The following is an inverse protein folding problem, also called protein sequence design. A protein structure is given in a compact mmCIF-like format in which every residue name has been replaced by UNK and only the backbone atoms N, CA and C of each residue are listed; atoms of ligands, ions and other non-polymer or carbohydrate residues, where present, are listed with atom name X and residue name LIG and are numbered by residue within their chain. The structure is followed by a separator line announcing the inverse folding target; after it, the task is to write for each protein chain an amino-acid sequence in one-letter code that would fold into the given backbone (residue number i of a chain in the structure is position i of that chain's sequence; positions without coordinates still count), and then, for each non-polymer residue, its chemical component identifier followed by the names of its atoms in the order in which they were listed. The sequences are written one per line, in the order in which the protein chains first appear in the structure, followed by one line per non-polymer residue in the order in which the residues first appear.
data_IF_722311407396
#
_entry.id   IF_722311407396
#
_cell.length_a   1.000
_cell.length_b   1.000
_cell.length_c   1.000
_cell.angle_alpha   90.00
_cell.angle_beta   90.00
_cell.angle_gamma   90.00
#
_symmetry.space_group_name_H-M   'P 1'
#
loop_
_entity.id
_entity.type
_entity.pdbx_description
1 polymer ?
#
# COMPACT_ATOMS: atom_id res chain seq x y z
N UNK A 1 64.88 6.89 41.49
CA UNK A 1 64.58 6.57 40.36
C UNK A 1 63.67 7.45 39.41
N UNK A 2 64.06 8.32 38.73
CA UNK A 2 63.83 9.03 37.10
C UNK A 2 62.39 9.90 37.14
N UNK A 3 62.58 11.05 37.50
CA UNK A 3 62.60 12.25 36.13
C UNK A 3 61.39 11.84 34.83
N UNK A 4 61.08 12.97 34.69
CA UNK A 4 61.31 14.30 34.30
C UNK A 4 59.81 14.86 33.73
N UNK A 5 59.39 16.34 34.06
CA UNK A 5 59.04 17.27 33.05
C UNK A 5 58.90 16.99 32.03
N UNK A 6 57.30 17.39 31.07
CA UNK A 6 57.89 18.57 29.88
C UNK A 6 56.04 18.60 30.10
N UNK A 7 55.85 20.40 30.48
CA UNK A 7 55.98 21.42 29.15
C UNK A 7 54.57 21.60 28.60
N UNK A 8 54.39 22.22 28.14
CA UNK A 8 52.78 22.81 27.82
C UNK A 8 53.24 22.69 26.23
N UNK A 9 52.17 22.17 25.30
CA UNK A 9 52.44 22.24 23.49
C UNK A 9 50.83 22.51 23.20
N UNK A 10 50.41 24.11 23.37
CA UNK A 10 50.19 24.46 21.82
C UNK A 10 49.51 24.02 20.79
N UNK A 11 48.28 24.62 20.53
CA UNK A 11 47.87 24.81 19.25
C UNK A 11 47.64 23.95 18.25
N UNK A 12 46.77 23.75 17.85
CA UNK A 12 46.09 23.56 16.72
C UNK A 12 44.35 22.74 16.94
N UNK A 13 43.11 23.66 17.22
CA UNK A 13 41.98 23.67 17.12
C UNK A 13 41.49 24.41 15.33
N UNK A 14 42.14 24.47 14.32
CA UNK A 14 41.44 24.90 13.13
C UNK A 14 41.48 23.75 12.01
N UNK A 15 41.16 22.44 12.09
CA UNK A 15 40.43 21.81 10.74
C UNK A 15 38.80 22.73 10.52
N UNK A 16 39.03 23.49 9.73
CA UNK A 16 37.99 24.14 8.79
C UNK A 16 37.77 22.90 7.99
N UNK A 17 37.06 21.84 8.39
CA UNK A 17 36.40 21.17 7.71
C UNK A 17 35.06 21.86 7.15
N UNK A 18 35.30 22.37 6.02
CA UNK A 18 34.14 22.68 5.02
C UNK A 18 33.13 21.39 5.04
N UNK A 19 33.05 20.86 5.82
CA UNK A 19 31.95 20.19 4.87
C UNK A 19 31.09 21.03 4.19
N UNK A 20 31.04 20.78 2.80
CA UNK A 20 30.30 21.09 1.79
C UNK A 20 28.52 20.73 2.74
N UNK A 21 27.45 21.68 3.73
CA UNK A 21 26.62 21.71 3.46
C UNK A 21 25.85 21.25 2.24
N UNK A 22 25.39 20.07 2.12
CA UNK A 22 24.79 19.51 0.88
C UNK A 22 22.99 20.38 1.34
N UNK A 23 23.08 21.09 0.31
CA UNK A 23 21.47 21.80 1.16
C UNK A 23 20.93 21.44 0.60
N UNK A 24 20.61 20.02 1.37
CA UNK A 24 19.04 19.07 1.48
C UNK A 24 18.15 20.78 1.71
N UNK A 25 17.14 20.99 0.99
CA UNK A 25 15.99 21.55 1.15
C UNK A 25 15.25 21.63 2.41
N UNK A 26 14.69 22.43 2.85
CA UNK A 26 13.61 22.20 3.49
C UNK A 26 12.07 21.24 3.02
N UNK A 27 12.03 20.53 4.35
CA UNK A 27 10.55 19.88 3.66
C UNK A 27 9.68 20.33 5.07
N UNK A 28 8.59 21.22 4.93
CA UNK A 28 7.40 22.02 5.52
C UNK A 28 6.32 21.63 5.28
N UNK A 29 5.49 21.38 6.89
CA UNK A 29 4.14 21.84 6.54
C UNK A 29 3.55 23.13 7.19
N UNK A 30 2.61 23.60 6.32
CA UNK A 30 1.82 25.18 7.44
C UNK A 30 0.69 24.44 8.24
N UNK A 31 0.27 23.38 8.34
CA UNK A 31 -0.52 22.61 9.17
C UNK A 31 0.19 21.48 10.08
N UNK A 32 -0.72 21.11 10.82
CA UNK A 32 0.06 20.31 11.89
C UNK A 32 0.83 19.23 11.34
N UNK A 33 1.82 18.97 12.25
CA UNK A 33 3.19 18.21 12.09
C UNK A 33 2.61 16.49 10.99
N UNK A 34 3.26 16.35 10.09
CA UNK A 34 3.47 15.17 8.98
C UNK A 34 4.55 13.99 9.13
N UNK A 35 3.47 12.71 9.73
CA UNK A 35 4.49 11.01 9.88
C UNK A 35 4.99 11.12 8.25
N UNK A 36 5.92 10.80 7.55
CA UNK A 36 5.94 10.39 6.39
C UNK A 36 6.62 8.75 6.48
N UNK A 37 6.01 7.76 5.87
CA UNK A 37 6.56 6.80 5.51
C UNK A 37 6.47 5.65 4.07
N UNK A 38 7.37 4.86 3.59
CA UNK A 38 7.97 4.25 2.72
C UNK A 38 7.99 3.08 2.45
N UNK A 39 6.87 2.35 1.88
CA UNK A 39 7.54 0.71 2.24
C UNK A 39 6.99 -0.15 0.64
N UNK A 40 7.88 1.15 -0.19
CA UNK A 40 7.20 0.50 -2.32
C UNK A 40 6.05 1.21 -2.34
N UNK A 41 5.50 2.14 -1.01
CA UNK A 41 4.24 3.35 -1.77
C UNK A 41 4.72 4.37 -0.93
N UNK A 42 3.93 5.03 -0.73
CA UNK A 42 3.59 7.17 0.01
C UNK A 42 2.74 6.57 1.09
N UNK A 43 2.81 6.65 2.52
CA UNK A 43 1.75 7.34 3.37
C UNK A 43 2.61 8.23 4.14
N UNK A 44 1.28 9.51 3.86
CA UNK A 44 1.66 11.11 4.86
C UNK A 44 0.08 10.94 5.83
N UNK A 45 0.36 11.27 6.64
CA UNK A 45 -0.67 11.64 7.87
C UNK A 45 0.19 13.13 8.74
N UNK A 46 -1.09 13.43 9.18
CA UNK A 46 -0.89 14.45 10.37
C UNK A 46 -0.78 13.66 12.05
N UNK A 47 0.21 14.15 12.87
CA UNK A 47 0.76 13.74 13.96
C UNK A 47 -0.81 13.68 14.98
N UNK A 48 -2.04 14.75 14.80
CA UNK A 48 -3.49 14.89 15.53
C UNK A 48 -4.00 13.46 14.99
N UNK A 49 -3.98 12.82 13.25
CA UNK A 49 -5.04 11.67 12.86
C UNK A 49 -6.47 12.78 12.34
N UNK A 50 -6.43 13.94 12.05
CA UNK A 50 -7.12 14.62 11.03
C UNK A 50 -6.77 14.42 9.19
N UNK A 51 -5.74 13.82 9.44
CA UNK A 51 -5.82 14.07 7.70
C UNK A 51 -4.40 12.93 7.74
N UNK A 52 -5.06 12.36 6.30
CA UNK A 52 -4.20 11.43 5.96
C UNK A 52 -4.36 11.13 4.69
N UNK A 53 -3.49 10.42 3.86
CA UNK A 53 -3.49 9.54 2.19
C UNK A 53 -2.13 8.93 2.37
N UNK A 54 -2.98 7.53 1.42
CA UNK A 54 -1.75 6.60 0.93
C UNK A 54 -2.46 6.04 0.27
N UNK A 55 -0.81 5.36 -0.59
CA UNK A 55 -0.60 5.65 -2.41
C UNK A 55 0.10 4.22 -2.26
N UNK A 56 -0.40 3.09 -2.85
CA UNK A 56 -0.09 1.78 -2.54
C UNK A 56 -0.42 0.95 -4.14
N UNK A 57 0.13 -0.23 -4.01
CA UNK A 57 -0.35 -1.11 -5.08
C UNK A 57 -0.20 -2.35 -4.90
N UNK A 58 -0.57 -3.31 -6.01
CA UNK A 58 -0.12 -4.66 -5.47
C UNK A 58 0.39 -5.20 -7.41
N UNK A 59 1.19 -5.99 -7.60
CA UNK A 59 1.21 -6.36 -8.84
C UNK A 59 1.36 -8.39 -8.58
N UNK A 60 0.62 -8.78 -9.18
CA UNK A 60 0.93 -10.44 -9.33
C UNK A 60 0.94 -10.87 -10.48
N UNK A 61 1.41 -11.15 -11.33
CA UNK A 61 1.87 -11.85 -12.52
C UNK A 61 1.99 -13.60 -12.30
N UNK A 62 1.55 -13.95 -13.13
CA UNK A 62 1.01 -15.40 -13.26
C UNK A 62 1.29 -15.69 -14.32
N UNK A 63 2.26 -17.14 -14.34
CA UNK A 63 2.41 -18.23 -15.63
C UNK A 63 1.96 -19.68 -15.70
N UNK A 64 0.96 -20.46 -16.28
CA UNK A 64 0.25 -21.10 -15.93
C UNK A 64 -0.07 -21.86 -16.97
N UNK A 65 0.11 -23.63 -16.82
CA UNK A 65 -0.48 -24.26 -18.01
C UNK A 65 -0.91 -25.47 -17.37
N UNK A 66 -1.79 -25.70 -18.41
CA UNK A 66 -3.07 -26.84 -18.78
C UNK A 66 -3.13 -27.09 -19.65
N UNK A 67 -3.89 -28.50 -19.44
CA UNK A 67 -4.38 -29.23 -20.59
C UNK A 67 -5.89 -30.13 -20.17
N UNK A 68 -6.07 -31.18 -21.09
CA UNK A 68 -7.29 -31.73 -20.69
C UNK A 68 -8.61 -30.71 -20.23
N UNK A 69 -9.33 -30.97 -19.30
CA UNK A 69 -10.65 -30.66 -18.97
C UNK A 69 -10.72 -28.51 -19.38
N UNK A 70 -9.47 -28.52 -19.08
CA UNK A 70 -9.04 -26.74 -18.80
C UNK A 70 -8.93 -26.14 -20.39
N UNK A 71 -8.97 -26.99 -21.50
CA UNK A 71 -8.55 -26.90 -23.10
C UNK A 71 -9.89 -27.30 -23.60
N UNK A 72 -10.31 -26.75 -24.78
CA UNK A 72 -11.42 -26.93 -25.71
C UNK A 72 -10.81 -28.49 -26.73
N UNK A 73 -9.75 -27.96 -27.06
CA UNK A 73 -9.23 -29.67 -27.78
C UNK A 73 -8.50 -30.84 -26.65
N UNK A 74 -8.62 -30.50 -25.79
CA UNK A 74 -7.60 -31.50 -24.88
C UNK A 74 -5.75 -31.08 -24.89
N UNK A 75 -5.54 -30.70 -25.73
CA UNK A 75 -4.49 -30.03 -25.47
C UNK A 75 -3.29 -29.26 -24.84
N UNK A 76 -2.52 -28.94 -24.61
CA UNK A 76 -1.56 -28.06 -23.84
C UNK A 76 -1.53 -27.23 -24.38
N UNK A 77 -2.08 -25.91 -23.33
CA UNK A 77 -2.65 -24.43 -23.16
C UNK A 77 -1.78 -24.01 -22.49
N UNK A 78 -0.97 -22.71 -22.70
CA UNK A 78 0.00 -22.04 -21.49
C UNK A 78 -0.70 -20.51 -21.79
N UNK A 79 -0.85 -20.40 -20.67
CA UNK A 79 -1.07 -18.56 -20.02
C UNK A 79 0.01 -17.62 -19.38
N UNK A 80 0.58 -16.32 -19.39
CA UNK A 80 1.23 -15.82 -18.89
C UNK A 80 0.36 -14.14 -18.55
N UNK A 81 0.17 -13.74 -17.78
CA UNK A 81 -0.99 -12.37 -17.68
C UNK A 81 -0.42 -12.00 -15.98
N UNK A 82 -0.81 -10.56 -16.02
CA UNK A 82 -1.05 -9.58 -14.62
C UNK A 82 -2.44 -10.41 -14.14
N UNK A 83 -2.70 -11.39 -13.50
CA UNK A 83 -3.79 -11.50 -12.34
C UNK A 83 -4.48 -10.39 -11.67
N UNK A 84 -3.10 -9.72 -11.15
CA UNK A 84 -3.53 -8.36 -10.29
C UNK A 84 -2.92 -7.42 -10.89
N UNK A 85 -2.96 -5.66 -11.18
CA UNK A 85 -2.36 -5.11 -11.46
C UNK A 85 -3.40 -3.76 -10.87
N UNK A 86 -2.92 -3.51 -9.58
CA UNK A 86 -3.79 -2.69 -8.85
C UNK A 86 -3.18 -1.35 -8.23
N UNK A 87 -3.66 -0.27 -8.18
CA UNK A 87 -3.75 1.14 -7.26
C UNK A 87 -4.66 0.90 -6.47
N UNK A 88 -4.02 1.70 -5.12
CA UNK A 88 -5.12 1.60 -4.09
C UNK A 88 -4.91 3.46 -3.50
N UNK A 89 -5.84 4.10 -3.53
CA UNK A 89 -5.71 5.37 -2.91
C UNK A 89 -6.41 5.47 -1.95
N UNK A 90 -6.11 6.13 -0.68
CA UNK A 90 -7.01 5.58 0.73
C UNK A 90 -6.29 7.02 1.15
N UNK A 91 -7.49 7.36 2.67
CA UNK A 91 -7.16 8.37 3.74
C UNK A 91 -8.28 8.67 4.12
N UNK A 92 -7.69 9.54 4.99
CA UNK A 92 -8.88 10.21 6.22
C UNK A 92 -8.88 11.80 6.04
N UNK A 93 -10.10 12.61 6.24
CA UNK A 93 -10.31 13.74 6.22
C UNK A 93 -11.12 14.25 7.62
N UNK A 94 -10.92 15.32 8.34
CA UNK A 94 -11.18 15.66 9.58
C UNK A 94 -11.67 14.77 10.55
N UNK A 95 -10.93 13.63 10.40
CA UNK A 95 -10.69 12.73 11.41
C UNK A 95 -11.62 11.52 10.78
N UNK A 96 -13.19 11.86 10.48
CA UNK A 96 -14.41 10.66 10.50
C UNK A 96 -13.98 10.07 9.19
N UNK A 97 -13.70 11.04 8.39
CA UNK A 97 -14.07 10.91 7.02
C UNK A 97 -13.02 10.11 6.25
N UNK A 98 -13.08 8.53 5.94
CA UNK A 98 -12.59 7.83 5.23
C UNK A 98 -12.87 8.05 3.75
N UNK A 99 -12.11 8.07 2.97
CA UNK A 99 -12.25 7.55 1.10
C UNK A 99 -11.47 6.00 0.55
N UNK A 100 -11.83 5.76 -0.57
CA UNK A 100 -11.06 4.80 -0.78
C UNK A 100 -11.47 4.33 -1.99
N UNK A 101 -10.39 4.81 -3.15
CA UNK A 101 -10.48 4.57 -4.39
C UNK A 101 -9.16 3.37 -4.63
N UNK A 102 -9.92 2.29 -5.44
CA UNK A 102 -8.67 1.29 -5.78
C UNK A 102 -9.55 0.50 -7.34
N UNK A 103 -8.60 0.80 -8.17
CA UNK A 103 -8.71 0.32 -9.77
C UNK A 103 -7.46 -1.02 -9.66
N UNK A 104 -8.37 -2.15 -10.56
CA UNK A 104 -7.47 -2.65 -11.10
C UNK A 104 -7.39 -2.72 -12.77
N UNK A 105 -5.90 -3.00 -13.07
CA UNK A 105 -5.94 -3.34 -14.20
C UNK A 105 -5.49 -4.64 -15.16
N UNK A 106 -5.63 -5.69 -14.50
CA UNK A 106 -4.93 -6.79 -14.62
C UNK A 106 -5.87 -7.79 -15.27
N UNK A 107 -5.64 -8.23 -16.38
CA UNK A 107 -6.59 -9.79 -16.81
C UNK A 107 -8.37 -9.79 -17.16
N UNK A 108 -8.94 -9.15 -16.38
CA UNK A 108 -10.03 -8.51 -15.71
C UNK A 108 -10.59 -7.17 -16.25
N UNK A 109 -10.86 -6.48 -17.13
CA UNK A 109 -11.31 -4.87 -17.32
C UNK A 109 -10.79 -4.10 -16.35
N UNK A 110 -10.51 -2.99 -16.92
CA UNK A 110 -9.72 -2.17 -16.03
C UNK A 110 -10.81 -1.39 -15.50
N UNK A 111 -11.40 -2.21 -13.71
CA UNK A 111 -12.51 -2.06 -12.88
C UNK A 111 -12.20 -1.04 -11.60
N UNK A 112 -13.23 -0.14 -11.24
CA UNK A 112 -12.98 0.35 -9.91
C UNK A 112 -13.51 -0.79 -9.18
N UNK A 113 -12.56 -1.67 -8.34
CA UNK A 113 -13.06 -2.29 -7.10
C UNK A 113 -13.40 -1.92 -6.23
N UNK A 114 -12.98 -0.80 -5.86
CA UNK A 114 -13.96 0.45 -4.55
C UNK A 114 -13.67 1.74 -4.79
N UNK A 115 -14.81 2.60 -4.53
CA UNK A 115 -14.92 4.00 -4.94
C UNK A 115 -15.80 4.37 -4.06
N UNK A 116 -15.60 4.40 -2.70
CA UNK A 116 -16.16 4.67 -1.62
C UNK A 116 -15.91 5.75 -0.91
N UNK A 117 -16.60 6.90 -0.28
CA UNK A 117 -16.44 7.48 0.91
C UNK A 117 -17.14 6.82 1.93
N UNK A 118 -16.24 6.91 3.14
CA UNK A 118 -16.64 6.11 4.61
C UNK A 118 -16.59 7.41 6.02
N UNK A 119 -17.88 7.22 6.81
CA UNK A 119 -18.31 8.29 7.60
C UNK A 119 -17.83 7.16 8.58
N UNK A 120 -16.71 7.67 9.94
CA UNK A 120 -16.26 6.48 11.01
C UNK A 120 -16.44 7.03 12.18
N UNK A 121 -17.18 8.62 12.51
CA UNK A 121 -17.48 8.91 13.46
C UNK A 121 -18.62 8.68 14.55
N UNK A 122 -19.29 7.44 14.68
CA UNK A 122 -20.39 6.92 14.86
C UNK A 122 -19.50 4.75 15.40
N UNK A 123 -17.74 5.07 15.77
CA UNK A 123 -17.33 4.16 16.00
C UNK A 123 -18.19 3.03 17.63
N UNK A 124 -17.93 2.13 16.55
CA UNK A 124 -18.08 0.70 15.94
C UNK A 124 -18.31 0.81 14.59
N UNK A 125 -19.71 1.65 14.68
CA UNK A 125 -20.60 2.18 12.76
C UNK A 125 -19.99 2.91 12.09
N UNK A 126 -19.64 2.11 11.14
CA UNK A 126 -19.15 2.77 9.77
C UNK A 126 -20.49 2.76 8.74
N UNK A 127 -20.55 4.07 7.95
CA UNK A 127 -21.21 4.35 6.70
C UNK A 127 -20.50 4.18 5.78
N UNK A 128 -20.62 3.50 4.86
CA UNK A 128 -20.12 3.31 3.58
C UNK A 128 -21.01 3.80 2.37
N UNK A 129 -20.63 4.83 1.34
CA UNK A 129 -21.46 5.18 0.25
C UNK A 129 -20.48 5.26 -1.14
N UNK A 130 -20.95 4.55 -2.08
CA UNK A 130 -20.21 4.45 -3.63
C UNK A 130 -20.13 2.96 -3.82
N UNK A 131 -19.21 2.67 -4.55
CA UNK A 131 -18.69 1.10 -4.66
C UNK A 131 -18.26 0.82 -4.44
N UNK A 132 -18.80 0.08 -2.94
CA UNK A 132 -18.55 -0.25 -1.81
C UNK A 132 -17.59 -2.35 -1.95
N UNK A 133 -16.97 -2.80 -1.41
CA UNK A 133 -16.97 -4.23 -1.96
C UNK A 133 -17.76 -4.63 -1.05
N UNK A 134 -18.89 -5.87 -1.42
CA UNK A 134 -19.18 -7.05 -0.83
C UNK A 134 -18.49 -7.97 -0.30
N UNK A 135 -18.75 -8.55 0.94
CA UNK A 135 -17.73 -9.24 1.44
C UNK A 135 -18.41 -10.75 2.01
N UNK A 136 -18.51 -11.73 1.05
CA UNK A 136 -19.34 -12.77 1.59
C UNK A 136 -18.24 -14.14 1.43
N UNK A 137 -18.33 -14.58 2.93
CA UNK A 137 -17.30 -15.33 3.04
C UNK A 137 -16.08 -14.70 3.56
N UNK A 138 -15.29 -16.25 4.79
CA UNK A 138 -14.01 -15.55 4.73
C UNK A 138 -12.78 -15.31 3.92
N UNK A 139 -12.40 -15.86 2.92
CA UNK A 139 -12.10 -15.79 1.82
C UNK A 139 -11.90 -14.93 1.06
N UNK A 140 -12.98 -14.66 0.68
CA UNK A 140 -12.95 -12.72 0.37
C UNK A 140 -12.95 -11.32 1.06
N UNK A 141 -13.37 -11.47 2.32
CA UNK A 141 -12.53 -10.68 3.64
C UNK A 141 -11.63 -10.64 3.50
N UNK A 142 -10.58 -11.77 3.20
CA UNK A 142 -9.07 -11.62 3.13
C UNK A 142 -8.59 -11.32 2.43
N UNK A 143 -7.40 -10.41 1.96
CA UNK A 143 -6.95 -9.46 1.19
C UNK A 143 -6.54 -10.40 0.58
N UNK A 144 -6.45 -10.44 -0.81
CA UNK A 144 -5.89 -11.41 -2.10
C UNK A 144 -4.71 -11.26 -2.14
N UNK A 145 -3.55 -10.41 -0.95
CA UNK A 145 -2.35 -10.80 -0.85
C UNK A 145 -1.93 -11.69 -0.34
N UNK A 146 -2.83 -12.25 0.74
CA UNK A 146 -2.46 -13.30 1.95
C UNK A 146 -3.34 -14.36 1.75
N UNK A 147 -4.24 -14.36 0.77
CA UNK A 147 -5.00 -15.85 0.49
C UNK A 147 -3.97 -16.77 -0.02
N UNK A 148 -4.16 -18.02 0.35
CA UNK A 148 -3.28 -19.17 0.68
C UNK A 148 -3.00 -19.69 -0.92
N UNK A 149 -4.07 -20.03 -1.30
CA UNK A 149 -3.61 -20.33 -2.70
C UNK A 149 -3.75 -19.15 -3.90
N UNK A 150 -3.39 -19.66 -4.89
CA UNK A 150 -3.31 -18.91 -6.48
C UNK A 150 -4.34 -17.77 -6.47
N UNK A 151 -5.14 -18.71 -6.87
CA UNK A 151 -7.00 -18.87 -6.87
C UNK A 151 -7.51 -18.59 -5.77
N UNK A 152 -8.61 -18.42 -5.72
CA UNK A 152 -9.82 -18.22 -4.41
C UNK A 152 -10.56 -19.61 -4.77
N UNK A 153 -11.21 -20.25 -3.98
CA UNK A 153 -12.51 -21.22 -3.93
C UNK A 153 -13.22 -21.37 -5.03
N UNK A 154 -13.30 -22.40 -5.79
CA UNK A 154 -13.95 -22.53 -6.71
C UNK A 154 -15.44 -22.47 -6.31
N UNK A 155 -16.29 -22.27 -5.06
CA UNK A 155 -17.47 -22.00 -4.55
C UNK A 155 -17.92 -21.16 -4.61
N UNK A 156 -16.88 -20.00 -5.04
CA UNK A 156 -17.79 -18.70 -5.23
C UNK A 156 -18.40 -18.59 -6.61
N UNK A 157 -17.21 -19.28 -7.79
CA UNK A 157 -18.19 -19.22 -8.81
C UNK A 157 -19.61 -19.49 -9.13
N UNK A 158 -20.11 -20.50 -7.78
CA UNK A 158 -21.80 -20.71 -7.99
C UNK A 158 -22.47 -19.80 -8.10
N UNK A 159 -21.70 -18.29 -7.21
CA UNK A 159 -22.79 -17.42 -6.76
C UNK A 159 -21.56 -16.08 -6.57
N UNK A 160 -21.13 -15.53 -7.86
CA UNK A 160 -20.15 -14.27 -7.93
C UNK A 160 -20.59 -12.96 -7.95
N UNK A 161 -22.03 -12.89 -8.30
CA UNK A 161 -22.45 -12.10 -7.68
C UNK A 161 -22.77 -11.59 -6.24
N UNK A 162 -22.49 -12.38 -5.25
CA UNK A 162 -22.60 -11.91 -4.15
C UNK A 162 -21.08 -11.38 -3.65
N UNK A 163 -20.41 -11.34 -4.77
CA UNK A 163 -18.75 -10.51 -4.08
C UNK A 163 -18.62 -9.22 -5.34
N UNK A 164 -19.49 -9.72 -6.76
CA UNK A 164 -19.06 -8.29 -7.89
C UNK A 164 -20.32 -7.54 -7.63
N UNK A 165 -20.39 -5.99 -8.25
CA UNK A 165 -20.85 -5.23 -8.06
C UNK A 165 -21.15 -4.93 -9.53
#
# INVERSE_FOLDING_TARGET
MIRKHFAGFAASALALAVSAQAFAGTVTTDGADLVIKTKGGLEVGTTDKEFSFKINGRLQADADSFDGFYTQNGERADETYFRRARLEISGVAFTDWGYTFQRNFGNDSSDWRELAIHYNGWEPVQISVGRIRPTFGLEYAVSSKWITAIERSAIYDLAPWLNSH
#
